data_IF_014078130277
#
_entry.id   IF_014078130277
#
_cell.length_a   1.000
_cell.length_b   1.000
_cell.length_c   1.000
_cell.angle_alpha   90.00
_cell.angle_beta   90.00
_cell.angle_gamma   90.00
#
_symmetry.space_group_name_H-M   'P 1'
#
loop_
_entity.id
_entity.type
_entity.pdbx_description
1 polymer ?
#
# COMPACT_ATOMS: atom_id res chain seq x y z
N UNK A 1 -7.49 4.75 28.22
CA UNK A 1 -7.59 3.87 27.32
C UNK A 1 -6.94 4.39 26.06
N UNK A 2 -5.67 4.30 25.44
CA UNK A 2 -5.37 5.03 24.05
C UNK A 2 -5.50 4.03 23.10
N UNK A 3 -5.94 5.26 22.26
CA UNK A 3 -6.57 4.60 20.68
C UNK A 3 -5.37 5.30 20.01
N UNK A 4 -5.06 4.41 18.93
CA UNK A 4 -3.61 5.12 18.14
C UNK A 4 -4.62 4.36 16.42
N UNK A 5 -4.29 5.53 15.95
CA UNK A 5 -4.91 5.87 14.59
C UNK A 5 -3.56 5.92 13.22
N UNK A 6 -4.14 5.32 11.95
CA UNK A 6 -2.39 5.68 11.50
C UNK A 6 -3.48 6.21 9.67
N UNK A 7 -3.17 6.87 9.04
CA UNK A 7 -3.49 7.39 7.65
C UNK A 7 -2.77 7.74 6.93
N UNK A 8 -3.37 7.47 5.68
CA UNK A 8 -2.09 8.13 4.07
C UNK A 8 -2.36 9.35 3.92
N UNK A 9 -3.93 9.38 3.36
CA UNK A 9 -4.17 10.68 2.75
C UNK A 9 -5.26 11.28 3.82
N UNK A 10 -5.10 12.62 4.78
CA UNK A 10 -6.23 12.90 5.48
C UNK A 10 -7.20 13.53 4.30
N UNK A 11 -7.08 13.73 3.74
CA UNK A 11 -7.87 14.16 2.31
C UNK A 11 -9.39 12.90 2.04
N UNK A 12 -9.09 11.83 2.60
CA UNK A 12 -10.07 11.11 2.29
C UNK A 12 -10.93 10.98 3.58
N UNK A 13 -10.65 11.08 4.60
CA UNK A 13 -11.79 11.41 5.52
C UNK A 13 -12.82 13.01 5.36
N UNK A 14 -13.60 12.37 5.46
CA UNK A 14 -15.07 13.50 5.66
C UNK A 14 -14.59 14.71 6.94
N UNK A 15 -14.45 15.83 6.22
CA UNK A 15 -14.06 17.33 7.43
C UNK A 15 -14.73 17.21 8.46
N UNK A 16 -16.05 16.40 9.25
CA UNK A 16 -16.22 16.17 10.68
C UNK A 16 -15.49 15.26 10.90
N UNK A 17 -15.25 14.07 10.80
CA UNK A 17 -14.05 12.68 10.99
C UNK A 17 -12.83 13.31 11.21
N UNK A 18 -12.38 14.13 10.25
CA UNK A 18 -10.96 14.36 10.41
C UNK A 18 -10.46 15.12 11.50
N UNK A 19 -11.71 16.44 11.68
CA UNK A 19 -11.72 17.39 13.01
C UNK A 19 -11.69 16.46 14.19
N UNK A 20 -12.74 15.32 13.92
CA UNK A 20 -12.90 14.54 15.57
C UNK A 20 -11.71 13.58 16.05
N UNK A 21 -11.03 13.63 14.82
CA UNK A 21 -9.80 12.30 14.62
C UNK A 21 -8.53 13.21 15.29
N UNK A 22 -8.20 14.71 14.94
CA UNK A 22 -7.17 15.59 15.40
C UNK A 22 -7.80 16.17 16.53
N UNK A 23 -8.89 16.70 16.82
CA UNK A 23 -9.15 16.68 18.25
C UNK A 23 -8.88 16.20 18.98
N UNK A 24 -8.84 14.60 18.89
CA UNK A 24 -8.53 13.84 20.35
C UNK A 24 -7.13 13.53 19.99
N UNK A 25 -6.33 13.43 19.10
CA UNK A 25 -5.49 12.90 18.93
C UNK A 25 -4.09 13.87 19.65
N UNK A 26 -3.62 13.20 20.74
CA UNK A 26 -2.56 13.85 22.09
C UNK A 26 -1.20 13.88 21.28
N UNK A 27 -0.74 12.87 20.29
CA UNK A 27 0.47 12.23 19.63
C UNK A 27 -0.08 12.18 18.46
N UNK A 28 0.76 13.48 17.80
CA UNK A 28 0.94 13.39 16.40
C UNK A 28 2.33 13.16 15.46
N UNK A 29 2.53 11.98 14.62
CA UNK A 29 3.55 12.20 13.93
C UNK A 29 2.98 12.29 12.23
N UNK A 30 4.20 12.79 11.29
CA UNK A 30 3.85 13.58 10.67
C UNK A 30 5.18 12.95 9.93
N UNK A 31 4.97 12.24 8.63
CA UNK A 31 6.24 12.30 7.35
C UNK A 31 6.41 13.05 6.42
N UNK A 32 6.66 13.25 5.28
CA UNK A 32 6.54 13.84 4.22
C UNK A 32 5.15 13.71 3.19
N UNK A 33 4.64 14.82 3.65
CA UNK A 33 2.98 15.17 3.36
C UNK A 33 3.24 15.67 1.81
N UNK A 34 1.99 15.30 1.58
CA UNK A 34 1.53 16.41 -0.13
C UNK A 34 1.01 17.48 0.31
N UNK A 35 0.87 18.50 -0.83
CA UNK A 35 0.62 20.00 -0.56
C UNK A 35 -0.50 20.30 0.20
N UNK A 36 -2.25 19.52 0.04
CA UNK A 36 -2.58 19.72 0.67
C UNK A 36 -2.98 18.75 1.97
N UNK A 37 -2.65 18.16 1.86
CA UNK A 37 -2.17 17.51 3.20
C UNK A 37 -1.51 18.03 4.60
N UNK A 38 0.03 18.69 3.82
CA UNK A 38 1.15 19.74 4.77
C UNK A 38 -0.16 21.10 5.22
N UNK A 39 -0.64 21.11 4.60
CA UNK A 39 -1.62 22.70 4.84
C UNK A 39 -2.12 22.42 5.94
N UNK A 40 -3.00 21.32 6.12
CA UNK A 40 -3.93 20.72 7.47
C UNK A 40 -3.10 20.92 8.61
N UNK A 41 -1.93 19.83 8.30
CA UNK A 41 -0.44 19.29 9.04
C UNK A 41 -0.16 20.34 10.19
N UNK A 42 0.55 21.70 9.42
CA UNK A 42 1.42 22.58 9.43
C UNK A 42 0.38 23.57 10.41
N UNK A 43 -0.85 23.61 10.69
CA UNK A 43 -1.62 23.81 11.62
C UNK A 43 -1.58 23.40 13.33
N UNK A 44 -1.65 22.29 13.20
CA UNK A 44 -1.13 21.53 15.12
C UNK A 44 0.68 21.36 14.97
N UNK A 45 1.09 21.86 14.05
CA UNK A 45 2.71 21.65 14.05
C UNK A 45 3.55 23.35 14.41
N UNK A 46 2.30 24.41 14.32
CA UNK A 46 2.80 25.90 14.83
C UNK A 46 2.86 25.92 15.83
N UNK A 47 4.11 26.72 16.34
CA UNK A 47 4.74 27.88 15.07
C UNK A 47 5.86 27.08 14.40
N UNK A 48 6.27 25.54 15.37
CA UNK A 48 7.60 25.51 14.98
C UNK A 48 8.03 25.00 13.78
N UNK A 49 7.20 24.16 12.94
CA UNK A 49 7.02 23.89 11.61
C UNK A 49 6.09 24.60 10.53
N UNK A 50 6.29 24.75 9.41
CA UNK A 50 5.49 25.56 8.55
C UNK A 50 5.35 24.47 7.50
N UNK A 51 4.20 24.60 6.47
CA UNK A 51 3.61 23.50 5.37
C UNK A 51 4.77 23.58 4.81
N UNK A 52 5.65 24.11 4.52
CA UNK A 52 6.83 23.90 3.19
C UNK A 52 7.71 22.83 3.77
N UNK A 53 8.01 23.00 5.37
CA UNK A 53 9.11 22.15 6.06
C UNK A 53 8.13 20.60 6.22
N UNK A 54 7.06 21.13 5.58
CA UNK A 54 6.12 19.33 5.49
C UNK A 54 6.67 18.46 4.45
N UNK A 55 6.86 19.26 3.14
CA UNK A 55 6.52 18.99 1.83
C UNK A 55 8.39 18.66 1.71
N UNK A 56 8.98 19.46 2.45
CA UNK A 56 10.29 19.40 2.20
C UNK A 56 10.88 18.01 2.50
N UNK A 57 9.96 17.77 3.49
CA UNK A 57 10.88 16.51 4.87
C UNK A 57 11.48 15.52 4.12
N UNK A 58 13.12 15.37 4.95
CA UNK A 58 14.05 14.26 3.96
C UNK A 58 13.40 13.20 4.51
N UNK A 59 13.92 11.97 3.22
CA UNK A 59 13.64 10.26 4.07
C UNK A 59 13.91 10.12 5.07
N UNK A 60 13.08 9.13 5.55
CA UNK A 60 13.90 8.78 7.16
C UNK A 60 13.33 9.83 7.73
N UNK A 61 13.60 10.98 7.95
CA UNK A 61 12.82 12.35 9.09
C UNK A 61 11.21 12.30 9.01
N UNK A 62 11.07 12.36 10.36
CA UNK A 62 9.83 12.79 10.93
C UNK A 62 9.51 13.74 11.38
N UNK A 63 8.67 14.54 11.76
CA UNK A 63 7.71 15.69 13.00
C UNK A 63 6.83 15.02 13.71
N UNK A 64 6.81 15.71 14.88
CA UNK A 64 6.37 14.38 15.80
C UNK A 64 6.18 15.84 16.76
N UNK A 65 4.93 15.98 17.65
CA UNK A 65 4.01 16.08 18.80
C UNK A 65 3.88 15.43 19.79
N UNK A 66 4.56 15.11 20.82
CA UNK A 66 4.28 13.67 21.62
C UNK A 66 3.19 14.30 22.91
N UNK A 67 2.22 13.76 23.33
CA UNK A 67 1.26 13.65 24.40
C UNK A 67 2.44 12.75 25.81
N UNK A 68 3.07 13.96 26.71
CA UNK A 68 3.73 13.30 27.67
C UNK A 68 3.32 13.41 28.76
N UNK A 69 3.10 12.42 29.66
CA UNK A 69 2.22 12.68 31.11
C UNK A 69 1.00 13.75 30.89
N UNK A 70 0.12 13.42 29.95
CA UNK A 70 -1.21 14.17 29.15
C UNK A 70 -0.98 15.62 28.72
N UNK A 71 0.43 16.29 28.95
CA UNK A 71 0.50 17.47 28.68
C UNK A 71 1.25 17.10 26.86
N UNK A 72 0.97 18.09 26.07
CA UNK A 72 1.48 17.96 24.80
C UNK A 72 3.02 18.76 24.59
N UNK A 73 3.60 17.87 24.15
CA UNK A 73 5.16 18.79 24.13
C UNK A 73 4.96 19.69 22.74
N UNK A 74 6.31 20.88 22.62
CA UNK A 74 6.54 21.16 21.37
C UNK A 74 6.99 19.99 20.72
N UNK A 75 6.66 20.79 18.99
CA UNK A 75 6.92 20.24 18.27
C UNK A 75 8.31 19.84 18.18
N UNK A 76 8.89 18.64 17.51
CA UNK A 76 10.34 18.53 17.16
C UNK A 76 10.25 17.27 15.97
N UNK A 77 12.22 17.44 15.25
CA UNK A 77 11.98 16.30 14.34
C UNK A 77 12.73 15.07 15.18
N UNK A 78 12.70 13.79 14.26
CA UNK A 78 13.08 12.93 14.66
C UNK A 78 14.06 11.94 13.29
N UNK A 79 14.37 11.05 13.74
CA UNK A 79 14.98 10.13 12.95
C UNK A 79 14.05 8.64 12.99
N UNK A 80 13.91 8.37 11.75
CA UNK A 80 13.07 6.84 11.84
C UNK A 80 14.09 5.75 11.49
N UNK A 81 14.30 4.75 12.72
CA UNK A 81 15.12 3.44 12.31
C UNK A 81 15.25 3.27 11.24
N UNK A 82 16.23 2.58 10.39
CA UNK A 82 16.11 1.93 9.06
C UNK A 82 15.51 0.49 8.91
N UNK A 83 14.65 0.24 8.44
CA UNK A 83 13.76 -0.55 8.13
C UNK A 83 14.58 -2.21 8.56
N UNK A 84 14.14 -3.04 9.39
CA UNK A 84 14.65 -4.07 9.99
C UNK A 84 15.02 -4.87 8.95
N UNK A 85 16.44 -5.31 8.90
CA UNK A 85 17.07 -6.06 7.75
C UNK A 85 16.45 -7.83 7.97
N UNK A 86 15.43 -7.26 7.22
CA UNK A 86 14.70 -9.00 7.33
C UNK A 86 15.20 -9.52 5.57
N UNK A 87 16.08 -10.23 6.06
CA UNK A 87 16.48 -11.32 4.82
C UNK A 87 15.30 -12.25 4.49
N UNK A 88 14.38 -12.17 4.54
CA UNK A 88 13.08 -13.13 4.21
C UNK A 88 13.12 -13.26 2.70
N UNK A 89 13.55 -13.77 2.23
CA UNK A 89 13.44 -14.16 0.98
C UNK A 89 12.33 -15.48 0.70
N UNK A 90 11.43 -15.52 1.25
CA UNK A 90 10.69 -16.54 1.22
C UNK A 90 9.39 -15.59 -0.26
N UNK A 91 10.00 -15.83 -1.06
CA UNK A 91 9.60 -14.89 -2.30
C UNK A 91 8.91 -16.11 -3.24
N UNK A 92 9.64 -17.11 -3.41
CA UNK A 92 9.78 -18.60 -4.12
C UNK A 92 8.10 -19.43 -3.21
N UNK A 93 8.35 -19.09 -1.61
CA UNK A 93 7.25 -19.70 -1.04
C UNK A 93 5.73 -18.81 -0.99
N UNK A 94 5.78 -17.49 -1.33
CA UNK A 94 4.79 -17.33 -0.91
C UNK A 94 4.03 -16.91 -2.46
N UNK A 95 4.71 -17.03 -3.18
CA UNK A 95 4.54 -16.87 -4.96
C UNK A 95 3.59 -18.38 -4.86
N UNK A 96 4.50 -19.53 -4.17
CA UNK A 96 3.88 -20.77 -4.36
C UNK A 96 2.34 -20.85 -3.65
N UNK A 97 2.19 -20.52 -2.50
CA UNK A 97 1.41 -20.75 -1.95
C UNK A 97 -0.04 -19.89 -2.19
N UNK A 98 0.45 -18.72 -2.86
CA UNK A 98 -0.15 -17.64 -3.37
C UNK A 98 -1.40 -17.85 -4.59
N UNK A 99 -0.48 -18.74 -5.46
CA UNK A 99 -0.42 -20.00 -6.23
C UNK A 99 -1.49 -20.70 -6.25
N UNK A 100 -1.34 -21.76 -4.94
CA UNK A 100 -1.60 -22.90 -5.27
C UNK A 100 -3.18 -22.69 -4.00
N UNK A 101 -3.24 -21.30 -3.21
CA UNK A 101 -4.84 -20.74 -2.97
C UNK A 101 -5.45 -20.11 -3.40
N UNK A 102 -4.84 -19.40 -4.73
CA UNK A 102 -6.08 -18.25 -5.37
C UNK A 102 -5.60 -18.30 -6.87
N UNK A 103 -5.00 -19.42 -7.61
CA UNK A 103 -4.96 -19.31 -8.90
C UNK A 103 -5.75 -20.55 -8.95
N UNK A 104 -6.16 -20.56 -10.52
CA UNK A 104 -6.74 -22.16 -11.00
C UNK A 104 -5.82 -22.53 -11.94
N UNK A 105 -5.81 -23.61 -12.32
CA UNK A 105 -4.68 -24.09 -13.09
C UNK A 105 -4.95 -23.88 -15.03
N UNK A 106 -4.25 -23.45 -15.59
CA UNK A 106 -4.35 -23.01 -16.79
C UNK A 106 -5.10 -23.50 -17.23
N UNK A 107 -5.12 -24.99 -17.18
CA UNK A 107 -5.58 -25.92 -18.51
C UNK A 107 -7.36 -26.14 -18.03
N UNK A 108 -8.02 -25.95 -16.99
CA UNK A 108 -9.20 -25.73 -16.35
C UNK A 108 -9.98 -24.61 -16.49
N UNK A 109 -8.79 -23.09 -17.06
CA UNK A 109 -9.24 -21.98 -17.14
C UNK A 109 -9.44 -22.17 -18.95
N UNK A 110 -8.65 -22.57 -19.61
CA UNK A 110 -8.49 -22.88 -20.95
C UNK A 110 -9.77 -23.89 -21.46
N UNK A 111 -10.04 -24.99 -20.69
CA UNK A 111 -11.07 -25.56 -20.81
C UNK A 111 -12.55 -25.26 -20.75
N UNK A 112 -12.50 -23.65 -19.85
CA UNK A 112 -14.02 -23.26 -19.27
C UNK A 112 -14.02 -22.10 -20.66
N UNK A 113 -13.04 -22.06 -20.79
CA UNK A 113 -12.83 -20.78 -22.16
C UNK A 113 -13.26 -21.60 -23.17
N UNK A 114 -13.13 -22.44 -23.62
CA UNK A 114 -13.89 -23.54 -24.65
C UNK A 114 -14.75 -24.21 -25.03
N UNK A 115 -15.56 -24.20 -23.90
CA UNK A 115 -16.63 -24.26 -23.61
C UNK A 115 -17.49 -23.17 -23.86
N UNK A 116 -17.39 -22.19 -23.24
CA UNK A 116 -17.88 -20.74 -23.40
C UNK A 116 -17.53 -20.17 -24.80
N UNK A 117 -16.79 -20.28 -25.57
CA UNK A 117 -16.33 -19.72 -26.61
C UNK A 117 -15.47 -20.97 -27.53
N UNK A 118 -16.23 -21.43 -28.57
CA UNK A 118 -15.96 -21.70 -29.16
C UNK A 118 -15.00 -21.76 -30.42
N UNK A 119 -14.22 -22.62 -31.12
CA UNK A 119 -13.23 -21.95 -32.08
C UNK A 119 -12.87 -21.06 -32.74
N UNK A 120 -14.49 -21.00 -33.57
CA UNK A 120 -15.07 -19.56 -34.61
C UNK A 120 -14.75 -18.03 -33.77
N UNK A 121 -15.04 -18.10 -32.45
CA UNK A 121 -14.64 -16.78 -31.75
C UNK A 121 -13.66 -16.35 -30.84
N UNK A 122 -12.79 -17.34 -30.97
CA UNK A 122 -11.51 -16.85 -30.36
C UNK A 122 -10.73 -15.82 -30.94
N UNK A 123 -9.89 -14.69 -30.90
CA UNK A 123 -9.01 -14.22 -31.46
C UNK A 123 -7.55 -14.61 -31.40
N UNK A 124 -7.27 -14.95 -32.29
CA UNK A 124 -5.50 -15.18 -32.53
C UNK A 124 -4.53 -14.73 -31.52
N UNK A 125 -3.71 -15.92 -30.79
CA UNK A 125 -3.30 -15.70 -29.75
C UNK A 125 -2.22 -14.28 -29.92
N UNK A 126 -1.97 -13.49 -29.11
CA UNK A 126 -1.29 -12.69 -29.18
C UNK A 126 0.09 -12.33 -28.95
N UNK A 127 0.32 -13.01 -28.24
CA UNK A 127 2.07 -13.69 -28.33
C UNK A 127 2.41 -15.24 -28.09
N UNK A 128 3.59 -15.31 -28.83
CA UNK A 128 4.12 -16.55 -29.55
C UNK A 128 4.81 -17.58 -28.60
N UNK A 129 3.44 -18.12 -28.32
CA UNK A 129 3.39 -19.59 -27.48
C UNK A 129 3.37 -20.66 -28.53
N UNK A 130 4.06 -21.44 -29.15
CA UNK A 130 3.84 -22.69 -30.11
C UNK A 130 3.34 -23.76 -28.96
N UNK A 131 2.49 -23.94 -29.26
CA UNK A 131 1.73 -25.46 -29.40
C UNK A 131 2.91 -26.48 -29.39
N UNK A 132 3.15 -27.10 -28.35
CA UNK A 132 3.62 -28.30 -28.84
C UNK A 132 2.63 -29.53 -28.57
N UNK A 133 1.41 -29.29 -29.34
CA UNK A 133 0.61 -30.91 -29.79
C UNK A 133 1.70 -31.63 -30.38
N UNK A 134 2.72 -32.73 -30.06
CA UNK A 134 2.56 -33.66 -30.72
C UNK A 134 1.53 -34.88 -30.96
N UNK A 135 0.92 -34.99 -32.15
CA UNK A 135 -0.35 -36.28 -32.96
C UNK A 135 0.35 -37.53 -32.17
N UNK A 136 -0.26 -38.70 -31.40
CA UNK A 136 -0.49 -39.31 -31.45
C UNK A 136 -1.49 -39.86 -31.84
N UNK A 137 -2.16 -39.81 -32.72
CA UNK A 137 -2.97 -41.59 -33.39
C UNK A 137 -2.23 -42.08 -34.95
N UNK A 138 -1.97 -42.85 -34.86
CA UNK A 138 -2.33 -43.63 -36.12
C UNK A 138 -1.85 -45.06 -35.63
N UNK A 139 -2.80 -45.30 -35.39
CA UNK A 139 -3.22 -46.51 -35.14
C UNK A 139 -3.84 -47.13 -36.46
N UNK A 140 -3.79 -48.12 -37.04
CA UNK A 140 -4.76 -48.73 -38.39
C UNK A 140 -4.22 -47.90 -39.83
#
# INVERSE_FOLDING_TARGET
MSTFSGVQYISQLDEKVRSSVIGNVGTLIAFRAGSEDSEILAREFHPVFTQDDLISLPQFQIYLKLLINGTGSEAFSATTLPPPNRKSYHKEEIIKASRDRYCTPREDVEREIRKLYPPSILPKPIYGYKSKIKNQTKLF
#
